data_IF_106810523206
#
_entry.id   IF_106810523206
#
_cell.length_a   1.000
_cell.length_b   1.000
_cell.length_c   1.000
_cell.angle_alpha   90.00
_cell.angle_beta   90.00
_cell.angle_gamma   90.00
#
_symmetry.space_group_name_H-M   'P 1'
#
loop_
_entity.id
_entity.type
_entity.pdbx_description
1 polymer ?
#
# COMPACT_ATOMS: atom_id res chain seq x y z
N UNK A 1 -15.10 -6.19 -22.42
CA UNK A 1 -16.52 -6.47 -21.53
C UNK A 1 -16.31 -5.36 -20.59
N UNK A 2 -17.31 -4.13 -20.44
CA UNK A 2 -17.48 -2.92 -19.72
C UNK A 2 -18.06 -3.72 -19.10
N UNK A 3 -17.59 -3.62 -17.40
CA UNK A 3 -18.63 -3.79 -16.28
C UNK A 3 -18.78 -1.89 -15.99
N UNK A 4 -19.42 -1.64 -15.84
CA UNK A 4 -20.39 -0.31 -15.06
C UNK A 4 -20.63 -0.74 -14.09
N UNK A 5 -19.67 -0.13 -12.61
CA UNK A 5 -20.24 -0.65 -11.52
C UNK A 5 -21.28 1.14 -10.78
N UNK A 6 -22.09 0.62 -10.52
CA UNK A 6 -23.33 1.74 -10.01
C UNK A 6 -23.64 1.57 -8.73
N UNK A 7 -22.94 2.13 -7.90
CA UNK A 7 -23.39 2.48 -6.28
C UNK A 7 -24.23 3.82 -5.54
N UNK A 8 -25.35 3.53 -5.36
CA UNK A 8 -26.03 4.41 -4.57
C UNK A 8 -26.08 4.55 -3.30
N UNK A 9 -26.06 5.59 -2.06
CA UNK A 9 -25.85 5.91 -0.99
C UNK A 9 -26.59 6.75 -0.61
N UNK A 10 -27.84 6.04 0.41
CA UNK A 10 -28.60 7.01 0.85
C UNK A 10 -29.19 6.84 2.43
N UNK A 11 -28.75 7.89 3.23
CA UNK A 11 -28.82 7.91 4.79
C UNK A 11 -29.93 8.71 4.85
N UNK A 12 -30.99 8.60 5.68
CA UNK A 12 -32.17 9.37 6.63
C UNK A 12 -31.81 9.69 7.95
N UNK A 13 -31.75 11.12 8.33
CA UNK A 13 -31.69 11.51 9.57
C UNK A 13 -30.87 12.82 9.34
N UNK A 14 -31.83 13.96 10.63
CA UNK A 14 -31.39 15.50 10.77
C UNK A 14 -30.07 15.48 11.27
N UNK A 15 -28.85 16.12 11.03
CA UNK A 15 -27.80 16.71 11.31
C UNK A 15 -27.71 18.10 11.71
N UNK A 16 -27.52 18.73 12.32
CA UNK A 16 -26.57 20.22 12.51
C UNK A 16 -25.87 20.46 11.88
N UNK A 17 -26.60 21.43 10.83
CA UNK A 17 -25.88 21.93 9.35
C UNK A 17 -25.35 23.15 9.68
N UNK A 18 -23.79 23.07 9.29
CA UNK A 18 -23.63 24.95 9.35
C UNK A 18 -24.15 25.03 7.54
N UNK A 19 -25.04 26.23 7.51
CA UNK A 19 -25.98 26.13 6.06
C UNK A 19 -24.88 26.57 5.16
N UNK A 20 -23.45 26.70 5.39
CA UNK A 20 -22.77 26.83 4.15
C UNK A 20 -22.19 25.69 3.87
N UNK A 21 -22.17 24.43 4.48
CA UNK A 21 -21.39 23.04 4.29
C UNK A 21 -22.80 22.27 3.76
N UNK A 22 -23.91 22.83 3.23
CA UNK A 22 -24.34 22.06 2.34
C UNK A 22 -26.17 21.34 2.35
N UNK A 23 -27.25 21.76 2.36
CA UNK A 23 -28.28 21.53 2.63
C UNK A 23 -28.44 19.95 2.05
N UNK A 24 -29.44 19.70 2.66
CA UNK A 24 -29.57 18.30 2.96
C UNK A 24 -29.34 17.26 1.20
N UNK A 25 -29.56 18.33 0.34
CA UNK A 25 -29.91 17.93 -1.40
C UNK A 25 -28.38 17.67 -2.00
N UNK A 26 -27.21 18.07 -1.15
CA UNK A 26 -25.82 17.94 -1.92
C UNK A 26 -25.40 16.06 -1.36
N UNK A 27 -26.06 15.46 -0.52
CA UNK A 27 -26.32 13.84 -0.42
C UNK A 27 -26.14 12.81 -0.92
N UNK A 28 -27.09 13.20 -2.13
CA UNK A 28 -27.14 12.08 -2.61
C UNK A 28 -26.22 12.73 -4.19
N UNK A 29 -25.22 11.39 -4.35
CA UNK A 29 -23.88 10.99 -5.54
C UNK A 29 -23.97 10.45 -6.37
N UNK A 30 -24.52 10.57 -7.76
CA UNK A 30 -24.14 9.64 -8.57
C UNK A 30 -22.58 9.60 -9.45
N UNK A 31 -21.74 9.26 -9.24
CA UNK A 31 -20.70 8.72 -10.25
C UNK A 31 -20.39 8.43 -11.11
N UNK A 32 -20.46 8.57 -12.43
CA UNK A 32 -19.94 7.38 -13.09
C UNK A 32 -18.35 7.89 -13.92
N UNK A 33 -17.94 6.74 -13.89
CA UNK A 33 -16.53 6.40 -14.47
C UNK A 33 -16.40 5.33 -15.10
N UNK A 34 -15.12 5.48 -15.80
CA UNK A 34 -15.55 3.67 -16.95
C UNK A 34 -13.49 3.53 -16.32
N UNK A 35 -13.93 1.96 -15.64
CA UNK A 35 -12.53 1.17 -15.62
C UNK A 35 -12.35 0.30 -16.86
N UNK A 36 -11.30 -0.16 -17.17
CA UNK A 36 -10.70 -0.83 -18.03
C UNK A 36 -9.32 -1.58 -17.82
N UNK A 37 -9.00 -2.27 -18.23
CA UNK A 37 -8.07 -3.57 -18.54
C UNK A 37 -8.15 -4.66 -19.30
N UNK A 38 -7.19 -4.04 -20.10
CA UNK A 38 -6.29 -4.60 -21.27
C UNK A 38 -5.01 -5.27 -20.96
N UNK A 39 -4.93 -6.44 -21.91
CA UNK A 39 -3.37 -7.27 -21.92
C UNK A 39 -3.32 -7.96 -23.00
N UNK A 40 -2.19 -7.50 -23.22
CA UNK A 40 -1.48 -8.49 -24.79
C UNK A 40 -0.31 -9.20 -23.88
N UNK A 41 -0.43 -10.64 -24.63
CA UNK A 41 0.74 -11.96 -24.04
C UNK A 41 1.06 -12.43 -25.18
N UNK A 42 2.52 -12.31 -25.79
CA UNK A 42 3.00 -13.01 -26.77
C UNK A 42 4.36 -13.78 -26.40
N UNK A 43 4.09 -14.94 -27.33
CA UNK A 43 5.51 -16.11 -27.02
C UNK A 43 6.54 -16.00 -27.71
N UNK A 44 7.57 -15.21 -26.91
CA UNK A 44 9.09 -15.48 -28.31
C UNK A 44 9.25 -16.27 -28.35
N UNK A 45 9.71 -17.48 -27.18
CA UNK A 45 9.91 -18.99 -27.63
C UNK A 45 8.78 -19.97 -27.33
N UNK A 46 8.95 -21.24 -27.06
CA UNK A 46 8.30 -22.23 -25.88
C UNK A 46 8.57 -21.67 -24.50
N UNK A 47 9.91 -21.13 -24.26
CA UNK A 47 10.03 -20.84 -22.41
C UNK A 47 10.07 -19.48 -22.06
N UNK A 48 10.06 -18.64 -23.56
CA UNK A 48 9.50 -17.16 -23.33
C UNK A 48 8.43 -16.39 -23.72
N UNK A 49 7.64 -15.63 -22.56
CA UNK A 49 6.83 -14.86 -23.27
C UNK A 49 7.39 -12.88 -22.53
N UNK A 50 6.60 -12.48 -23.55
CA UNK A 50 6.12 -10.71 -23.10
C UNK A 50 4.75 -10.32 -22.63
N UNK A 51 4.79 -9.69 -21.98
CA UNK A 51 2.75 -9.31 -21.79
C UNK A 51 3.54 -7.81 -21.48
N UNK A 52 2.51 -7.37 -22.20
CA UNK A 52 1.76 -5.78 -22.04
C UNK A 52 0.72 -5.65 -21.23
N UNK A 53 0.11 -4.69 -20.25
CA UNK A 53 -0.37 -4.41 -19.72
C UNK A 53 -1.13 -3.13 -19.46
N UNK A 54 -2.18 -2.48 -19.72
CA UNK A 54 -2.87 -1.30 -19.50
C UNK A 54 -4.31 -1.61 -18.50
N UNK A 55 -4.38 -0.78 -17.53
CA UNK A 55 -5.45 -0.82 -16.70
C UNK A 55 -5.66 0.92 -16.22
N UNK A 56 -7.16 1.08 -16.36
CA UNK A 56 -7.49 2.37 -15.53
C UNK A 56 -8.61 1.88 -14.17
N UNK A 57 -8.12 2.11 -13.02
CA UNK A 57 -9.08 1.84 -12.03
C UNK A 57 -9.65 3.28 -11.82
N UNK A 58 -10.97 3.14 -11.22
CA UNK A 58 -11.55 4.30 -10.32
C UNK A 58 -11.68 4.13 -8.92
N UNK A 59 -11.33 4.69 -7.99
CA UNK A 59 -11.77 4.96 -6.85
C UNK A 59 -12.44 5.94 -6.15
N UNK A 60 -13.61 5.77 -6.25
CA UNK A 60 -14.81 6.50 -5.39
C UNK A 60 -14.80 6.99 -4.49
N UNK A 61 -15.27 8.40 -3.75
CA UNK A 61 -14.77 8.44 -2.42
C UNK A 61 -16.23 7.55 -1.35
N UNK A 62 -15.80 7.39 -0.42
CA UNK A 62 -16.08 6.61 0.61
C UNK A 62 -17.58 7.31 1.09
N UNK A 63 -18.39 6.46 1.77
CA UNK A 63 -19.14 7.66 2.55
C UNK A 63 -18.82 8.37 3.42
N UNK A 64 -17.67 8.14 4.42
CA UNK A 64 -17.23 8.55 5.53
C UNK A 64 -16.32 10.04 5.25
N UNK A 65 -15.88 9.72 3.73
CA UNK A 65 -15.19 11.17 2.48
C UNK A 65 -15.99 12.26 2.49
N UNK A 66 -17.26 11.40 1.93
CA UNK A 66 -18.14 12.69 1.32
C UNK A 66 -19.07 13.37 2.57
N UNK A 67 -20.22 12.34 3.50
CA UNK A 67 -20.95 13.03 3.95
C UNK A 67 -21.00 12.04 5.80
N UNK A 68 -20.15 11.12 5.94
CA UNK A 68 -20.53 10.38 6.72
C UNK A 68 -19.86 10.43 8.33
N UNK A 69 -19.00 11.77 7.88
CA UNK A 69 -17.90 12.30 8.66
C UNK A 69 -18.63 13.37 9.81
N UNK A 70 -19.01 13.76 10.72
CA UNK A 70 -19.15 14.61 11.54
C UNK A 70 -19.17 14.48 12.91
N UNK A 71 -18.30 15.60 13.34
CA UNK A 71 -17.61 15.75 14.27
C UNK A 71 -17.84 17.62 14.87
N UNK A 72 -19.01 17.67 15.37
CA UNK A 72 -18.98 19.12 15.80
C UNK A 72 -18.16 19.23 16.67
N UNK A 73 -18.44 21.07 17.41
CA UNK A 73 -17.61 21.45 18.61
C UNK A 73 -18.63 21.52 19.31
N UNK A 74 -18.36 21.07 20.44
CA UNK A 74 -18.95 21.46 22.27
C UNK A 74 -19.19 22.61 22.22
N UNK A 75 -18.34 23.94 21.64
CA UNK A 75 -18.97 25.15 21.50
C UNK A 75 -20.23 25.85 20.50
N UNK A 76 -20.90 26.78 20.89
CA UNK A 76 -21.20 27.48 19.99
C UNK A 76 -20.61 28.55 18.76
N UNK A 77 -20.71 28.67 17.43
CA UNK A 77 -20.74 29.20 16.66
C UNK A 77 -20.00 30.42 16.95
N UNK A 78 -19.36 31.38 16.61
CA UNK A 78 -18.03 31.27 15.71
C UNK A 78 -16.74 30.55 16.68
N UNK A 79 -16.88 29.84 17.80
CA UNK A 79 -15.65 29.51 18.63
C UNK A 79 -15.63 27.85 18.34
N UNK A 80 -14.67 27.15 18.00
CA UNK A 80 -14.34 25.52 17.99
C UNK A 80 -14.39 25.74 16.53
N UNK A 81 -14.30 24.11 15.82
CA UNK A 81 -13.79 23.23 14.65
C UNK A 81 -14.82 22.26 14.36
N UNK A 82 -15.37 22.38 12.99
CA UNK A 82 -16.00 21.43 12.52
C UNK A 82 -15.25 20.73 11.89
N UNK A 83 -14.83 19.12 12.50
CA UNK A 83 -14.90 18.67 11.01
C UNK A 83 -15.60 17.20 9.98
N UNK A 84 -15.85 17.56 9.12
CA UNK A 84 -16.81 16.84 8.52
C UNK A 84 -16.43 16.09 6.79
N UNK A 85 -16.99 15.33 6.37
CA UNK A 85 -16.98 14.79 4.91
C UNK A 85 -16.96 16.03 3.77
N UNK A 86 -16.44 16.25 2.79
CA UNK A 86 -16.29 16.66 1.52
C UNK A 86 -17.45 16.13 0.50
N UNK A 87 -17.88 16.95 0.32
CA UNK A 87 -19.98 15.83 -0.90
C UNK A 87 -19.26 16.56 -2.20
N UNK A 88 -18.08 17.25 -2.12
CA UNK A 88 -17.49 17.79 -3.74
C UNK A 88 -16.04 16.70 -3.93
N UNK A 89 -15.60 15.86 -3.19
CA UNK A 89 -14.49 14.96 -3.63
C UNK A 89 -14.67 14.08 -4.63
N UNK A 90 -13.86 14.17 -5.39
CA UNK A 90 -13.57 13.67 -6.72
C UNK A 90 -13.11 12.45 -6.65
N UNK A 91 -13.16 11.15 -7.18
CA UNK A 91 -12.81 9.43 -7.16
C UNK A 91 -11.56 10.14 -7.61
N UNK A 92 -10.67 9.10 -7.19
CA UNK A 92 -8.97 9.37 -7.83
C UNK A 92 -8.67 8.38 -8.78
N UNK A 93 -8.58 8.51 -9.41
CA UNK A 93 -8.14 7.98 -10.66
C UNK A 93 -6.79 7.15 -11.39
N UNK A 94 -6.52 5.77 -11.20
CA UNK A 94 -5.23 5.16 -11.14
C UNK A 94 -5.39 4.82 -12.56
N UNK A 95 -4.14 4.86 -13.12
CA UNK A 95 -3.46 4.42 -14.53
C UNK A 95 -2.27 3.75 -14.49
N UNK A 96 -2.20 2.15 -14.47
CA UNK A 96 -0.90 1.83 -14.68
C UNK A 96 -0.77 0.84 -16.32
N UNK A 97 0.31 1.08 -16.32
CA UNK A 97 1.35 0.62 -17.26
C UNK A 97 1.94 -0.60 -16.90
N UNK A 98 2.34 -1.60 -17.42
CA UNK A 98 3.44 -2.61 -17.38
C UNK A 98 3.74 -3.60 -18.74
N UNK A 99 4.95 -3.84 -18.87
CA UNK A 99 5.85 -4.38 -19.73
C UNK A 99 6.66 -5.52 -19.04
N UNK A 100 6.13 -6.90 -19.13
CA UNK A 100 6.98 -7.66 -18.26
C UNK A 100 7.17 -9.13 -19.67
N UNK A 101 8.53 -9.26 -19.02
CA UNK A 101 9.31 -10.32 -19.63
C UNK A 101 9.48 -11.33 -18.80
N UNK A 102 9.32 -12.76 -19.62
CA UNK A 102 9.21 -14.29 -18.34
C UNK A 102 9.77 -15.20 -19.17
N UNK A 103 11.10 -15.63 -18.37
CA UNK A 103 11.81 -16.79 -19.72
C UNK A 103 12.09 -17.88 -18.25
N UNK A 104 11.52 -19.05 -18.63
CA UNK A 104 12.08 -20.52 -18.35
C UNK A 104 13.59 -20.72 -18.50
N UNK A 105 14.30 -21.38 -17.57
CA UNK A 105 15.56 -21.77 -17.75
C UNK A 105 15.85 -23.12 -17.48
N UNK A 106 15.10 -23.92 -18.50
CA UNK A 106 15.38 -25.76 -17.79
C UNK A 106 16.24 -26.19 -17.62
N UNK A 107 17.30 -26.16 -18.17
CA UNK A 107 18.65 -26.28 -17.75
C UNK A 107 18.86 -25.41 -16.10
N UNK A 108 18.35 -24.87 -15.10
CA UNK A 108 19.10 -24.21 -14.46
C UNK A 108 17.95 -24.26 -12.96
N UNK A 109 16.90 -25.21 -13.85
CA UNK A 109 15.78 -25.76 -12.86
C UNK A 109 15.07 -24.39 -12.22
N UNK A 110 15.26 -22.76 -13.30
CA UNK A 110 14.82 -21.81 -12.96
C UNK A 110 13.96 -20.96 -13.53
N UNK A 111 13.41 -20.15 -13.70
CA UNK A 111 12.81 -18.87 -14.44
C UNK A 111 13.41 -17.50 -13.96
N UNK A 112 13.04 -16.74 -14.87
CA UNK A 112 13.89 -15.37 -14.85
C UNK A 112 12.66 -14.31 -15.58
N UNK A 113 12.42 -13.06 -14.35
CA UNK A 113 11.19 -12.50 -14.75
C UNK A 113 11.56 -10.82 -14.67
N UNK A 114 11.57 -10.39 -15.28
CA UNK A 114 11.65 -8.79 -15.61
C UNK A 114 10.50 -7.98 -15.81
N UNK A 115 10.14 -6.98 -14.86
CA UNK A 115 8.18 -5.97 -15.06
C UNK A 115 9.18 -4.74 -14.98
N UNK A 116 9.17 -4.00 -16.17
CA UNK A 116 8.77 -2.70 -16.36
C UNK A 116 7.36 -2.07 -15.80
N UNK A 117 7.16 -0.89 -14.94
CA UNK A 117 5.91 -0.52 -14.89
C UNK A 117 5.48 0.80 -14.18
N UNK A 118 4.67 1.63 -14.74
CA UNK A 118 4.16 3.19 -14.57
C UNK A 118 2.98 3.09 -13.96
N UNK A 119 2.81 3.71 -12.50
CA UNK A 119 1.18 4.08 -12.83
C UNK A 119 1.15 5.55 -12.02
N UNK A 120 0.16 5.98 -12.20
CA UNK A 120 -0.16 7.43 -12.18
C UNK A 120 -1.52 7.31 -11.38
N UNK A 121 -1.87 8.09 -9.90
CA UNK A 121 -3.26 8.31 -9.52
C UNK A 121 -3.43 9.92 -9.16
N UNK A 122 -4.06 10.23 -10.04
CA UNK A 122 -4.97 11.70 -10.08
C UNK A 122 -6.01 11.83 -9.12
N UNK A 123 -6.37 12.50 -8.38
CA UNK A 123 -7.34 13.59 -7.10
C UNK A 123 -6.71 12.70 -6.48
N UNK A 124 -5.63 12.27 -5.84
CA UNK A 124 -5.39 11.77 -4.78
C UNK A 124 -5.93 12.64 -3.29
N UNK A 125 -7.03 11.61 -2.57
CA UNK A 125 -7.84 11.99 -1.74
C UNK A 125 -6.85 11.79 -0.12
N UNK A 126 -6.39 13.57 0.26
CA UNK A 126 -5.73 13.53 1.20
C UNK A 126 -6.92 13.72 2.83
N UNK A 127 -6.33 13.46 4.17
CA UNK A 127 -7.33 13.14 5.00
C UNK A 127 -7.71 14.65 5.12
N UNK A 128 -8.42 15.08 6.52
CA UNK A 128 -8.65 16.33 7.03
C UNK A 128 -7.33 16.52 7.51
N UNK A 129 -7.13 18.20 7.94
CA UNK A 129 -6.04 18.57 8.53
C UNK A 129 -6.50 19.58 9.57
N UNK A 130 -6.11 19.73 10.45
CA UNK A 130 -6.08 21.05 11.53
C UNK A 130 -5.58 22.11 11.64
N UNK A 131 -4.54 21.66 11.08
CA UNK A 131 -3.60 22.76 10.33
C UNK A 131 -3.78 24.39 9.54
N UNK A 132 -4.74 23.87 8.73
CA UNK A 132 -5.62 25.03 8.26
C UNK A 132 -6.77 25.01 7.84
N UNK A 133 -7.61 25.47 8.26
CA UNK A 133 -9.09 25.40 8.26
C UNK A 133 -9.45 25.79 6.06
N UNK A 134 -10.36 24.73 5.98
CA UNK A 134 -10.86 25.04 4.52
C UNK A 134 -11.71 25.72 4.35
N UNK A 135 -12.66 25.81 5.47
CA UNK A 135 -13.25 26.84 5.23
C UNK A 135 -13.66 27.58 6.83
N UNK A 136 -12.78 29.31 6.44
CA UNK A 136 -13.02 29.91 7.58
C UNK A 136 -14.30 30.06 7.98
N UNK A 137 -13.86 29.93 9.31
CA UNK A 137 -15.04 30.56 10.49
C UNK A 137 -16.19 31.99 10.35
N UNK A 138 -16.81 32.13 10.22
CA UNK A 138 -18.15 33.34 9.88
C UNK A 138 -18.82 33.75 11.49
N UNK A 139 -19.36 34.84 11.59
CA UNK A 139 -20.06 35.34 13.02
C UNK A 139 -21.38 33.82 13.21
N UNK A 140 -21.79 32.98 12.42
CA UNK A 140 -22.50 32.13 13.04
C UNK A 140 -22.44 30.72 12.18
N UNK A 141 -20.72 30.67 11.60
CA UNK A 141 -20.17 29.28 11.65
C UNK A 141 -18.86 28.96 12.04
N UNK A 142 -18.74 27.31 12.12
CA UNK A 142 -17.56 27.49 13.04
C UNK A 142 -16.24 27.33 11.50
N UNK A 143 -15.04 26.84 11.69
CA UNK A 143 -13.94 26.81 10.79
C UNK A 143 -14.29 25.74 10.84
N UNK A 144 -13.91 25.09 9.27
CA UNK A 144 -13.97 23.66 8.89
C UNK A 144 -13.39 23.14 8.38
N UNK A 145 -12.91 22.00 8.38
CA UNK A 145 -11.77 20.97 7.76
C UNK A 145 -12.22 20.18 7.39
N UNK A 146 -12.29 19.62 6.37
CA UNK A 146 -12.40 18.02 5.16
C UNK A 146 -11.46 17.10 4.45
N UNK A 147 -12.12 16.31 4.35
CA UNK A 147 -11.26 15.65 3.25
C UNK A 147 -11.17 16.39 1.51
N UNK A 148 -9.58 16.53 1.30
CA UNK A 148 -9.35 17.05 0.14
C UNK A 148 -8.75 16.40 -1.35
N UNK A 149 -9.04 16.42 -2.39
CA UNK A 149 -8.41 15.88 -3.29
C UNK A 149 -7.10 16.75 -3.37
N UNK A 150 -6.14 16.75 -3.02
CA UNK A 150 -4.76 17.59 -2.89
C UNK A 150 -3.65 17.00 -3.68
N UNK A 151 -3.03 16.47 -4.20
CA UNK A 151 -2.27 16.04 -5.13
C UNK A 151 -2.50 14.99 -6.23
N UNK A 152 -1.63 14.92 -7.06
CA UNK A 152 -1.59 13.66 -8.24
C UNK A 152 -0.77 13.26 -7.69
N UNK A 153 -0.33 12.07 -8.03
CA UNK A 153 1.21 10.69 -7.56
C UNK A 153 1.38 9.60 -8.57
N UNK A 154 2.88 9.59 -9.37
CA UNK A 154 3.17 8.87 -9.95
C UNK A 154 4.48 8.05 -9.48
N UNK A 155 4.63 6.83 -10.10
CA UNK A 155 5.20 5.60 -9.57
C UNK A 155 5.66 4.92 -11.00
N UNK A 156 7.05 4.98 -11.07
CA UNK A 156 7.48 4.34 -11.51
C UNK A 156 8.40 3.08 -11.41
N UNK A 157 8.76 1.89 -11.64
CA UNK A 157 9.61 1.22 -11.47
C UNK A 157 9.97 -0.27 -12.04
N UNK A 158 11.00 -0.85 -11.55
CA UNK A 158 11.40 -1.88 -11.88
C UNK A 158 11.53 -3.29 -11.00
N UNK A 159 11.03 -4.74 -11.25
CA UNK A 159 11.04 -5.76 -10.82
C UNK A 159 11.51 -6.82 -11.62
N UNK A 160 12.27 -7.54 -10.44
CA UNK A 160 13.28 -8.80 -10.73
C UNK A 160 12.97 -9.48 -10.20
N UNK A 161 12.77 -10.77 -10.69
CA UNK A 161 12.46 -12.37 -10.00
C UNK A 161 13.05 -13.60 -11.05
N UNK A 162 13.59 -13.88 -9.53
CA UNK A 162 14.15 -15.37 -9.97
C UNK A 162 14.14 -16.59 -9.32
N UNK A 163 13.09 -17.29 -9.28
CA UNK A 163 12.94 -18.69 -8.31
C UNK A 163 13.74 -19.82 -9.18
N UNK A 164 14.25 -20.87 -8.87
CA UNK A 164 14.99 -21.94 -8.64
C UNK A 164 14.57 -22.96 -8.28
N UNK A 165 14.50 -23.90 -8.45
CA UNK A 165 15.04 -25.26 -7.81
C UNK A 165 16.04 -26.58 -8.66
N UNK A 166 16.88 -27.35 -7.76
CA UNK A 166 18.05 -27.35 -8.04
C UNK A 166 17.97 -29.05 -7.35
N UNK A 167 18.39 -29.99 -8.62
CA UNK A 167 17.93 -31.58 -8.03
C UNK A 167 18.91 -31.89 -7.00
N UNK A 168 18.02 -32.62 -5.55
CA UNK A 168 18.73 -32.71 -4.26
C UNK A 168 17.45 -31.98 -3.53
N UNK A 169 16.31 -31.23 -3.28
CA UNK A 169 15.61 -30.47 -2.61
C UNK A 169 16.29 -29.45 -2.52
N UNK A 170 17.66 -28.76 -3.07
CA UNK A 170 17.37 -27.68 -2.65
C UNK A 170 16.57 -26.25 -3.83
N UNK A 171 16.45 -24.83 -3.56
CA UNK A 171 15.58 -24.41 -3.62
C UNK A 171 15.92 -22.66 -3.14
N UNK A 172 15.46 -21.76 -4.12
CA UNK A 172 15.94 -20.34 -3.86
C UNK A 172 15.17 -19.80 -5.00
N UNK A 173 14.80 -18.52 -4.00
CA UNK A 173 14.39 -17.29 -4.55
C UNK A 173 14.78 -15.97 -4.13
N UNK A 174 14.94 -15.06 -5.37
CA UNK A 174 16.01 -13.69 -5.25
C UNK A 174 14.25 -12.95 -6.44
N UNK A 175 14.22 -11.65 -5.21
CA UNK A 175 13.48 -10.52 -6.26
C UNK A 175 14.13 -9.30 -5.49
N UNK A 176 13.76 -8.13 -6.33
CA UNK A 176 13.83 -6.68 -5.88
C UNK A 176 13.03 -6.27 -7.07
N UNK A 177 12.42 -4.74 -6.04
CA UNK A 177 12.27 -3.91 -6.68
C UNK A 177 12.36 -2.67 -6.46
N UNK A 178 12.76 -1.80 -7.52
CA UNK A 178 13.09 -0.32 -7.70
C UNK A 178 11.78 0.43 -8.11
N UNK A 179 10.84 1.62 -6.96
CA UNK A 179 10.36 2.20 -7.26
C UNK A 179 10.95 3.90 -7.34
N UNK A 180 10.47 4.64 -7.57
CA UNK A 180 10.83 6.06 -8.00
C UNK A 180 9.48 6.49 -7.96
N UNK A 181 9.09 7.37 -6.55
CA UNK A 181 7.65 8.22 -6.52
C UNK A 181 7.73 9.76 -6.71
N UNK A 182 6.84 9.92 -7.60
CA UNK A 182 6.64 11.59 -7.07
C UNK A 182 5.45 12.27 -7.06
N UNK A 183 5.22 12.68 -6.18
CA UNK A 183 3.76 13.69 -5.81
C UNK A 183 4.02 15.10 -6.28
N UNK A 184 3.10 15.70 -6.67
CA UNK A 184 2.80 17.18 -7.38
C UNK A 184 1.11 17.27 -6.63
N UNK A 185 1.85 18.34 -5.59
CA UNK A 185 0.76 18.87 -4.58
C UNK A 185 -0.26 20.04 -5.74
N UNK A 186 -1.50 20.26 -5.36
CA UNK A 186 -2.33 20.87 -6.52
C UNK A 186 -2.44 22.74 -5.43
N UNK A 187 -1.53 22.55 -3.92
CA UNK A 187 -1.55 23.52 -3.53
C UNK A 187 -0.39 23.82 -3.09
N UNK A 188 0.46 23.47 -1.94
CA UNK A 188 1.81 23.40 -1.47
C UNK A 188 1.91 22.24 -0.92
N UNK A 189 3.19 22.16 -1.29
CA UNK A 189 4.22 20.35 -0.54
C UNK A 189 4.18 20.10 0.51
N UNK A 190 3.93 21.09 1.88
CA UNK A 190 3.41 21.05 3.00
C UNK A 190 2.09 20.63 2.78
N UNK A 191 1.22 20.54 1.84
CA UNK A 191 -0.27 20.02 1.65
C UNK A 191 -0.14 18.21 1.82
N UNK A 192 0.84 18.08 1.56
CA UNK A 192 1.47 16.29 1.02
C UNK A 192 1.35 15.77 2.47
N UNK A 193 2.79 16.68 3.37
CA UNK A 193 2.47 15.90 5.00
C UNK A 193 1.60 16.10 5.53
N UNK A 194 1.05 17.11 5.47
CA UNK A 194 -0.28 17.83 6.41
C UNK A 194 -1.31 16.50 6.48
N UNK A 195 -2.06 16.03 4.93
CA UNK A 195 -3.00 15.44 4.48
C UNK A 195 -2.38 13.96 3.92
N UNK A 196 -0.94 13.59 4.81
CA UNK A 196 -0.76 12.21 4.65
C UNK A 196 -1.13 11.28 3.46
N UNK A 197 -0.21 12.30 2.49
CA UNK A 197 -0.10 11.84 0.99
C UNK A 197 1.14 11.99 0.39
N UNK A 198 2.30 12.33 0.92
CA UNK A 198 3.85 12.69 0.48
C UNK A 198 3.81 11.06 0.61
N UNK A 199 3.58 10.35 -0.29
CA UNK A 199 4.22 9.00 -1.12
C UNK A 199 5.45 8.80 -1.15
N UNK A 200 6.00 10.02 -1.95
CA UNK A 200 7.24 10.04 -2.64
C UNK A 200 8.63 10.26 -1.22
N UNK A 201 8.04 10.62 -0.26
CA UNK A 201 9.26 10.04 1.22
C UNK A 201 8.75 9.06 1.86
N UNK A 202 7.06 8.56 1.83
CA UNK A 202 6.93 7.51 2.47
C UNK A 202 7.07 6.26 1.84
N UNK A 203 7.22 6.44 0.44
CA UNK A 203 8.25 5.03 -0.13
C UNK A 203 9.08 4.64 0.07
N UNK A 204 9.60 3.60 -0.23
CA UNK A 204 11.05 3.06 0.21
C UNK A 204 11.44 2.30 -1.08
N UNK A 205 12.55 3.16 -1.76
CA UNK A 205 13.16 2.91 -3.29
C UNK A 205 13.27 1.37 -3.62
N UNK A 206 13.77 0.86 -2.47
CA UNK A 206 14.36 -0.40 -2.77
C UNK A 206 13.43 -1.53 -1.58
N UNK A 207 13.22 -2.68 -2.56
CA UNK A 207 13.18 -3.98 -1.24
C UNK A 207 13.66 -4.71 -2.20
N UNK A 208 14.24 -5.79 -1.38
CA UNK A 208 14.22 -6.90 -2.00
C UNK A 208 14.44 -8.54 -1.10
N UNK A 209 14.25 -9.33 -1.11
CA UNK A 209 13.99 -10.78 -1.21
C UNK A 209 15.16 -11.78 -1.48
N UNK A 210 15.50 -12.23 -0.40
CA UNK A 210 16.40 -13.32 -0.71
C UNK A 210 16.11 -14.99 0.11
N UNK A 211 15.57 -16.13 -0.51
CA UNK A 211 15.42 -16.81 0.26
C UNK A 211 16.11 -18.46 -0.57
N UNK A 212 16.95 -19.27 0.40
CA UNK A 212 17.58 -19.72 0.19
C UNK A 212 17.02 -21.38 0.83
N UNK A 213 16.71 -22.69 0.19
CA UNK A 213 16.62 -23.71 1.28
C UNK A 213 16.82 -25.18 0.59
N UNK A 214 16.75 -25.86 1.48
CA UNK A 214 17.28 -27.78 1.29
C UNK A 214 15.65 -28.31 1.66
N UNK A 215 15.54 -29.17 1.23
CA UNK A 215 14.20 -30.15 1.43
C UNK A 215 14.81 -31.76 1.04
N UNK A 216 14.71 -32.60 2.29
CA UNK A 216 14.17 -33.99 1.83
C UNK A 216 13.39 -34.41 2.47
N UNK A 217 13.11 -35.77 2.63
CA UNK A 217 12.20 -36.41 3.39
C UNK A 217 11.72 -36.46 4.51
N UNK A 218 12.78 -35.96 5.24
CA UNK A 218 12.77 -36.02 6.89
C UNK A 218 13.21 -34.42 7.02
N UNK A 219 13.98 -33.48 6.65
CA UNK A 219 14.55 -32.30 6.88
C UNK A 219 13.74 -31.40 5.91
N UNK A 220 13.57 -30.26 6.77
CA UNK A 220 13.39 -29.03 5.74
C UNK A 220 14.38 -28.01 6.68
N UNK A 221 15.29 -27.25 5.89
CA UNK A 221 15.87 -26.31 6.37
C UNK A 221 15.78 -25.24 5.23
N UNK A 222 15.46 -23.70 5.96
CA UNK A 222 15.04 -23.05 4.88
C UNK A 222 16.14 -21.34 5.83
N UNK A 223 16.27 -20.34 4.83
CA UNK A 223 17.23 -19.00 5.06
C UNK A 223 16.62 -18.23 3.98
N UNK A 224 15.78 -16.58 5.23
CA UNK A 224 15.02 -15.65 4.12
C UNK A 224 15.92 -14.61 4.67
N UNK A 225 16.29 -13.38 3.58
CA UNK A 225 16.73 -12.41 3.67
C UNK A 225 15.98 -11.09 3.04
N UNK A 226 15.12 -9.80 3.26
CA UNK A 226 14.74 -9.37 3.15
C UNK A 226 15.61 -7.61 3.90
N UNK A 227 15.61 -7.15 2.78
CA UNK A 227 15.75 -5.59 2.78
C UNK A 227 15.00 -4.38 2.46
N UNK A 228 15.13 -3.60 3.15
CA UNK A 228 14.61 -1.78 2.77
C UNK A 228 15.15 -0.71 3.18
N UNK A 229 15.30 -0.05 1.40
CA UNK A 229 15.79 1.15 1.70
C UNK A 229 15.27 2.23 2.81
N UNK A 230 15.94 2.95 3.05
CA UNK A 230 15.27 4.33 3.94
C UNK A 230 14.25 4.61 3.15
N UNK A 231 13.54 5.15 4.14
CA UNK A 231 11.95 6.03 4.11
C UNK A 231 11.65 6.89 5.51
N UNK A 232 10.64 7.52 4.85
CA UNK A 232 9.71 8.26 5.94
C UNK A 232 8.76 8.09 6.57
N UNK A 233 8.27 7.75 7.62
CA UNK A 233 7.13 7.25 8.24
C UNK A 233 6.17 8.49 9.23
N UNK A 234 5.06 8.56 8.87
CA UNK A 234 4.15 9.41 9.60
C UNK A 234 4.06 9.37 11.02
N UNK A 235 4.46 10.25 11.92
CA UNK A 235 4.54 10.70 13.38
C UNK A 235 3.82 11.62 13.54
N UNK A 236 2.55 11.54 13.29
CA UNK A 236 1.55 12.63 13.59
C UNK A 236 1.77 13.59 12.70
N UNK A 237 2.04 14.61 12.79
CA UNK A 237 1.98 16.15 11.42
C UNK A 237 3.05 16.29 10.48
N UNK A 238 4.54 15.26 11.44
CA UNK A 238 5.77 15.46 10.99
C UNK A 238 5.94 14.20 10.51
N UNK A 239 7.44 14.02 9.14
CA UNK A 239 7.59 13.00 8.96
C UNK A 239 9.25 12.40 9.52
N UNK A 240 9.21 10.89 9.94
CA UNK A 240 10.35 10.48 10.76
C UNK A 240 11.09 9.19 10.33
N UNK A 241 12.39 9.37 10.01
CA UNK A 241 13.09 8.63 9.29
C UNK A 241 13.36 7.48 9.55
N UNK A 242 12.96 6.26 9.05
CA UNK A 242 12.85 4.88 9.11
C UNK A 242 14.59 4.54 8.33
N UNK A 243 15.63 4.41 8.88
CA UNK A 243 16.78 3.59 8.39
C UNK A 243 16.57 2.19 7.24
N UNK A 244 17.53 2.78 6.27
CA UNK A 244 17.32 1.21 5.83
C UNK A 244 17.78 -0.05 6.73
N UNK A 245 16.86 -1.28 6.36
CA UNK A 245 17.23 -2.62 7.28
C UNK A 245 17.25 -3.89 6.88
N UNK A 246 18.00 -4.81 7.19
CA UNK A 246 17.55 -5.78 6.44
C UNK A 246 16.99 -6.89 8.23
N UNK A 247 16.10 -8.09 7.37
CA UNK A 247 15.93 -8.77 8.55
C UNK A 247 16.30 -9.78 8.11
N UNK A 248 16.70 -10.97 9.32
CA UNK A 248 17.18 -12.56 8.55
C UNK A 248 16.77 -13.58 8.76
N UNK A 249 15.84 -14.37 8.59
CA UNK A 249 15.10 -15.69 9.25
C UNK A 249 15.41 -16.37 8.85
N UNK A 250 15.09 -17.79 9.57
CA UNK A 250 15.77 -19.20 9.11
C UNK A 250 14.12 -20.07 9.94
N UNK A 251 14.03 -21.03 9.20
CA UNK A 251 13.47 -22.14 9.94
C UNK A 251 14.59 -23.42 9.67
N UNK A 252 14.13 -24.25 10.76
CA UNK A 252 14.38 -26.03 10.50
C UNK A 252 13.54 -26.99 10.95
N UNK A 253 13.37 -27.65 10.11
CA UNK A 253 11.86 -28.71 10.31
C UNK A 253 12.16 -29.81 10.13
N UNK A 254 11.82 -30.93 11.28
CA UNK A 254 12.05 -32.51 11.32
C UNK A 254 10.73 -32.91 11.13
N UNK A 255 10.27 -33.47 10.04
CA UNK A 255 9.27 -34.90 9.64
C UNK A 255 9.67 -35.94 10.42
N UNK A 256 8.74 -36.38 11.53
CA UNK A 256 8.27 -37.27 12.00
C UNK A 256 7.07 -38.34 11.33
N UNK A 257 7.20 -39.83 11.89
CA UNK A 257 6.14 -40.52 11.33
C UNK A 257 4.76 -40.05 12.01
N UNK A 258 3.90 -40.93 10.82
CA UNK A 258 2.23 -40.04 11.25
C UNK A 258 2.20 -38.62 10.85
N UNK A 259 3.16 -38.06 10.16
CA UNK A 259 2.49 -36.30 9.75
C UNK A 259 2.87 -35.75 10.67
N UNK A 260 3.93 -36.05 11.40
CA UNK A 260 4.31 -34.85 12.40
C UNK A 260 5.36 -33.84 12.03
N UNK A 261 5.42 -32.89 12.01
CA UNK A 261 6.47 -31.95 12.08
C UNK A 261 6.93 -31.16 13.09
N UNK A 262 8.32 -31.15 13.67
CA UNK A 262 8.23 -30.50 14.38
C UNK A 262 9.44 -29.46 13.69
N UNK A 263 9.26 -27.82 14.39
CA UNK A 263 9.91 -26.80 13.54
C UNK A 263 10.44 -26.05 14.72
N UNK A 264 11.29 -25.49 14.14
CA UNK A 264 12.15 -24.02 15.11
C UNK A 264 12.20 -23.20 14.12
N UNK A 265 11.96 -21.78 14.33
CA UNK A 265 11.37 -20.86 13.50
C UNK A 265 12.43 -19.75 14.07
N UNK A 266 13.22 -18.79 13.49
CA UNK A 266 13.88 -17.65 13.78
C UNK A 266 13.08 -16.35 12.85
N UNK A 267 13.00 -15.64 13.53
CA UNK A 267 12.59 -14.22 12.82
C UNK A 267 13.77 -12.70 13.54
N UNK A 268 13.98 -12.12 12.70
CA UNK A 268 14.81 -10.97 12.76
C UNK A 268 16.23 -11.44 13.55
N UNK A 269 17.06 -12.80 13.12
CA UNK A 269 17.99 -13.37 13.56
C UNK A 269 19.45 -12.12 13.84
N UNK A 270 19.20 -11.77 12.93
CA UNK A 270 20.71 -10.45 12.86
C UNK A 270 20.41 -9.02 13.75
N UNK A 271 19.54 -9.03 14.77
CA UNK A 271 19.01 -8.02 15.29
C UNK A 271 18.53 -7.98 16.44
N UNK A 272 18.43 -7.56 18.05
CA UNK A 272 17.68 -8.13 18.80
C UNK A 272 16.36 -7.00 18.29
N UNK A 273 16.29 -5.79 18.01
CA UNK A 273 15.57 -4.71 17.72
C UNK A 273 15.85 -3.95 16.81
N UNK A 274 14.53 -3.58 15.91
CA UNK A 274 14.51 -3.07 14.17
C UNK A 274 13.72 -2.01 14.34
N UNK A 275 13.78 -0.76 13.82
CA UNK A 275 12.91 -0.19 13.30
C UNK A 275 12.23 -0.69 11.81
N UNK A 276 11.43 -1.20 11.27
CA UNK A 276 10.89 -1.11 10.41
C UNK A 276 9.42 -0.74 9.32
N UNK A 277 8.47 -0.58 10.37
CA UNK A 277 7.57 0.28 10.24
C UNK A 277 7.24 1.77 10.63
N UNK A 278 8.01 2.22 11.31
CA UNK A 278 8.14 3.46 12.07
C UNK A 278 9.55 3.83 12.75
N UNK A 279 10.23 5.10 12.70
CA UNK A 279 11.51 5.24 12.46
C UNK A 279 11.44 5.42 14.70
N UNK A 280 12.98 5.76 15.46
CA UNK A 280 12.84 5.40 16.68
C UNK A 280 11.84 5.98 17.12
N UNK A 281 10.78 6.57 17.23
CA UNK A 281 9.48 6.50 17.96
C UNK A 281 8.46 5.46 18.15
N UNK A 282 8.61 4.54 16.91
CA UNK A 282 7.80 3.21 17.12
C UNK A 282 8.33 2.05 17.43
N UNK A 283 7.47 1.11 17.63
CA UNK A 283 7.53 -0.26 18.09
C UNK A 283 8.63 -0.99 17.16
N UNK A 284 9.78 -1.37 18.01
CA UNK A 284 10.60 -1.97 17.19
C UNK A 284 10.18 -3.43 16.98
N UNK A 285 10.73 -4.17 15.37
CA UNK A 285 10.96 -5.74 15.45
C UNK A 285 11.40 -6.23 16.14
N UNK A 286 11.64 -7.55 16.79
CA UNK A 286 12.03 -7.59 17.96
C UNK A 286 12.85 -9.20 17.39
N UNK A 287 13.72 -9.54 17.46
CA UNK A 287 14.09 -10.83 17.50
C UNK A 287 13.28 -12.28 18.14
N UNK A 288 12.78 -13.58 17.37
CA UNK A 288 11.74 -13.98 18.61
C UNK A 288 12.20 -15.83 17.73
N UNK A 289 12.26 -16.72 18.31
CA UNK A 289 12.72 -17.89 18.18
C UNK A 289 11.18 -18.29 18.91
N UNK A 290 10.62 -19.37 17.47
CA UNK A 290 9.09 -19.76 18.01
C UNK A 290 9.79 -21.66 17.89
N UNK A 291 9.14 -22.49 18.85
CA UNK A 291 9.04 -24.06 18.64
C UNK A 291 7.61 -23.93 18.22
N UNK A 292 7.24 -25.07 17.47
CA UNK A 292 6.05 -25.63 16.63
C UNK A 292 6.27 -26.96 16.11
N UNK A 293 4.80 -27.43 16.94
CA UNK A 293 4.54 -28.79 16.51
C UNK A 293 3.19 -28.65 15.64
N UNK A 294 3.34 -29.51 14.37
CA UNK A 294 2.17 -29.44 14.04
C UNK A 294 1.82 -30.89 13.13
N UNK A 295 0.67 -31.78 13.07
CA UNK A 295 0.12 -32.75 12.26
C UNK A 295 -0.78 -32.68 11.34
N UNK A 296 -0.65 -33.27 10.28
CA UNK A 296 -1.25 -33.51 9.28
C UNK A 296 -2.63 -34.83 9.29
N UNK A 297 -3.46 -34.72 8.93
CA UNK A 297 -4.46 -35.35 9.24
C UNK A 297 -5.08 -36.01 7.79
#
# INVERSE_FOLDING_TARGET
MQNVEKKLTERRGALLTNPRAGAVERRSRDIQKASVNLGAVYKLTPNASLRATYARGVQPPTLLELSGLLIPPATAAPVGALITGNPDLAPAIVTNYALSYDRALPTLGARFGVKLFSQKTEDVKGQFSTAAADLPATATTWATYTYKNVSSSKMKGVELSAPGKIKGGDHWSADTTYTDVTDTPFTTAASLILRKVDFAATSPKYRSNLAAGWTNDTWTVDGFAHFVSKFDSYNGNVLEAVPSYSTLAARVAYRLPHDIDLALTGQNLAHDRQSQAKGPSGLQAERRILASISKTW
#
